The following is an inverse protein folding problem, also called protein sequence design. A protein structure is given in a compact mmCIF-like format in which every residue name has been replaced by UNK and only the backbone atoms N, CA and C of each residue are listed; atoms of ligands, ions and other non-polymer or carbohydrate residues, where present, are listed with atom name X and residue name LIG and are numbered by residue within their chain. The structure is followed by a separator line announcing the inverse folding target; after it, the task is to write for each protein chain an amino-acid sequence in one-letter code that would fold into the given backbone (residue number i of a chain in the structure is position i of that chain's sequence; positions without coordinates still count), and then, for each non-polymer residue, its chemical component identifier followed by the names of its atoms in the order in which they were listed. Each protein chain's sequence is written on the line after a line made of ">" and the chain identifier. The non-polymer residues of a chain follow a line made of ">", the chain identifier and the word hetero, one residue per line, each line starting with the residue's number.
data_IF_696248375817
#
_entry.id   IF_696248375817
#
_cell.length_a   1.000
_cell.length_b   1.000
_cell.length_c   1.000
_cell.angle_alpha   90.00
_cell.angle_beta   90.00
_cell.angle_gamma   90.00
#
_symmetry.space_group_name_H-M   'P 1'
#
loop_
_entity.id
_entity.type
_entity.pdbx_description
1 polymer ?
#
# COMPACT_ATOMS: atom_id res chain seq x y z
N UNK A 1 -22.80 6.27 -4.67
CA UNK A 1 -22.82 5.81 -3.71
C UNK A 1 -21.95 6.03 -2.70
N UNK A 2 -21.76 5.91 -1.39
CA UNK A 2 -20.87 5.83 -0.55
C UNK A 2 -21.15 4.52 0.34
N UNK A 3 -19.69 4.47 1.14
CA UNK A 3 -19.23 3.42 2.01
C UNK A 3 -19.86 2.33 1.69
N UNK A 4 -20.25 1.98 0.35
CA UNK A 4 -20.61 0.73 -0.30
C UNK A 4 -19.98 -0.73 0.65
N UNK A 5 -19.96 -2.00 0.74
CA UNK A 5 -19.90 -2.64 1.87
C UNK A 5 -20.05 -2.72 3.22
N UNK A 6 -19.76 -1.19 4.03
CA UNK A 6 -19.31 -1.46 4.83
C UNK A 6 -20.82 -2.06 6.04
N UNK A 7 -21.76 -1.82 5.44
CA UNK A 7 -23.22 -2.18 6.35
C UNK A 7 -23.35 -3.83 6.67
N UNK A 8 -22.63 -4.09 5.34
CA UNK A 8 -22.50 -5.67 4.91
C UNK A 8 -21.55 -6.70 5.90
N UNK A 9 -20.20 -5.47 5.72
CA UNK A 9 -19.17 -5.91 6.91
C UNK A 9 -19.80 -6.09 8.45
N UNK A 10 -20.53 -5.13 8.96
CA UNK A 10 -20.78 -4.41 9.91
C UNK A 10 -22.37 -5.63 10.34
N UNK A 11 -22.73 -6.45 9.55
CA UNK A 11 -23.47 -7.52 9.53
C UNK A 11 -23.03 -8.91 9.75
N UNK A 12 -21.54 -8.89 8.82
CA UNK A 12 -20.97 -10.33 9.58
C UNK A 12 -20.31 -9.79 10.72
N UNK A 13 -19.83 -9.13 10.56
CA UNK A 13 -19.03 -9.01 11.77
C UNK A 13 -19.83 -9.07 13.30
N UNK A 14 -20.92 -8.86 13.35
CA UNK A 14 -21.77 -9.03 14.65
C UNK A 14 -22.22 -10.38 14.30
N UNK A 15 -22.14 -10.92 13.59
CA UNK A 15 -22.84 -12.76 13.51
C UNK A 15 -21.35 -13.58 13.66
N UNK A 16 -20.38 -13.31 13.22
CA UNK A 16 -18.88 -13.77 13.15
C UNK A 16 -17.92 -13.55 13.89
N UNK A 17 -18.13 -11.93 14.50
CA UNK A 17 -16.69 -11.32 14.80
C UNK A 17 -15.95 -11.30 13.15
N UNK A 18 -14.56 -10.42 13.85
CA UNK A 18 -13.65 -9.95 12.55
C UNK A 18 -13.08 -10.68 11.71
N UNK A 19 -13.34 -12.74 12.10
CA UNK A 19 -12.06 -13.65 11.56
C UNK A 19 -12.88 -14.99 11.66
N UNK A 20 -14.31 -15.26 12.32
CA UNK A 20 -14.99 -16.31 12.43
C UNK A 20 -16.30 -16.54 10.81
N UNK A 21 -15.92 -15.69 10.02
CA UNK A 21 -16.87 -16.07 8.81
C UNK A 21 -16.43 -16.99 8.09
N UNK A 22 -16.49 -18.10 7.86
CA UNK A 22 -16.35 -19.13 7.11
C UNK A 22 -16.24 -19.00 5.39
N UNK A 23 -17.13 -18.27 4.76
CA UNK A 23 -18.16 -18.06 4.06
C UNK A 23 -16.84 -16.97 3.06
N UNK A 24 -17.39 -16.94 1.49
CA UNK A 24 -17.05 -16.08 0.91
C UNK A 24 -17.95 -15.20 -0.03
N UNK A 25 -17.92 -13.76 -0.37
CA UNK A 25 -18.82 -13.19 -1.00
C UNK A 25 -17.89 -12.27 -2.03
N UNK A 26 -18.53 -12.24 -2.80
CA UNK A 26 -17.93 -11.40 -4.07
C UNK A 26 -19.05 -10.86 -4.67
N UNK A 27 -18.68 -9.42 -4.76
CA UNK A 27 -19.44 -8.21 -4.85
C UNK A 27 -18.75 -7.83 -6.03
N UNK A 28 -19.50 -7.76 -7.09
CA UNK A 28 -19.03 -6.77 -8.29
C UNK A 28 -19.73 -5.55 -8.44
N UNK A 29 -18.87 -4.16 -8.57
CA UNK A 29 -19.32 -2.99 -9.09
C UNK A 29 -18.75 -2.31 -10.40
N UNK A 30 -19.47 -1.59 -10.97
CA UNK A 30 -19.21 -0.70 -12.06
C UNK A 30 -19.64 0.93 -12.02
N UNK A 31 -18.35 1.94 -12.17
CA UNK A 31 -19.13 2.75 -12.27
C UNK A 31 -18.13 4.16 -11.10
N UNK A 32 -18.51 5.30 -10.60
CA UNK A 32 -17.82 5.90 -9.50
C UNK A 32 -18.40 5.54 -8.29
N UNK A 33 -16.58 5.08 -7.14
CA UNK A 33 -17.51 5.27 -5.90
C UNK A 33 -16.99 6.39 -4.98
N UNK A 34 -18.23 6.55 -4.41
CA UNK A 34 -18.24 7.70 -3.49
C UNK A 34 -16.90 7.47 -2.49
N UNK A 35 -16.92 8.26 -1.43
CA UNK A 35 -15.97 7.91 -0.46
C UNK A 35 -16.60 6.86 0.44
N UNK A 36 -15.16 6.62 1.00
CA UNK A 36 -14.97 5.02 1.85
C UNK A 36 -15.44 3.84 1.45
N UNK A 37 -15.21 3.82 0.36
CA UNK A 37 -15.70 2.27 -0.81
C UNK A 37 -15.12 1.11 0.11
N UNK A 38 -15.71 0.12 0.34
CA UNK A 38 -15.18 -0.98 1.67
C UNK A 38 -14.23 -0.89 2.56
N UNK A 39 -15.27 -0.03 3.06
CA UNK A 39 -14.42 0.72 4.78
C UNK A 39 -15.14 -0.38 5.44
N UNK A 40 -14.18 -0.64 6.53
CA UNK A 40 -14.47 -1.77 7.59
C UNK A 40 -14.56 -2.90 7.03
N UNK A 41 -14.07 -3.52 5.60
CA UNK A 41 -14.16 -4.88 4.61
C UNK A 41 -13.65 -5.52 6.20
N UNK A 42 -13.81 -6.76 5.94
CA UNK A 42 -13.60 -7.90 6.66
C UNK A 42 -13.77 -9.53 6.17
N UNK A 43 -13.02 -10.29 6.86
CA UNK A 43 -12.58 -11.81 6.56
C UNK A 43 -14.14 -11.89 5.37
N UNK A 44 -13.53 -12.43 4.08
CA UNK A 44 -14.42 -13.26 3.10
C UNK A 44 -15.61 -12.38 2.81
N UNK A 45 -15.42 -11.18 2.77
CA UNK A 45 -15.57 -9.93 1.77
C UNK A 45 -14.56 -9.07 0.89
N UNK A 46 -15.00 -9.96 -0.91
CA UNK A 46 -14.00 -9.92 -1.62
C UNK A 46 -15.11 -8.81 -2.66
N UNK A 47 -14.36 -7.79 -2.95
CA UNK A 47 -15.28 -6.51 -3.64
C UNK A 47 -14.29 -5.84 -4.99
N UNK A 48 -15.04 -6.10 -6.29
CA UNK A 48 -14.01 -5.62 -7.14
C UNK A 48 -15.00 -4.42 -8.35
N UNK A 49 -14.33 -3.38 -8.30
CA UNK A 49 -14.95 -2.14 -8.63
C UNK A 49 -13.94 -2.11 -10.35
N UNK A 50 -14.70 -2.15 -11.32
CA UNK A 50 -14.60 -1.72 -12.37
C UNK A 50 -14.89 -0.03 -12.68
N UNK A 51 -14.28 0.72 -12.36
CA UNK A 51 -14.18 2.24 -12.44
C UNK A 51 -13.17 2.76 -11.69
N UNK A 52 -13.46 3.86 -11.00
CA UNK A 52 -12.59 4.53 -9.99
C UNK A 52 -13.66 5.08 -8.70
N UNK A 53 -12.59 5.08 -8.04
CA UNK A 53 -13.41 5.25 -6.47
C UNK A 53 -12.33 6.70 -5.70
N UNK A 54 -13.61 7.61 -4.91
CA UNK A 54 -13.40 8.60 -4.25
C UNK A 54 -12.29 8.35 -3.14
N UNK A 55 -12.23 9.16 -1.91
CA UNK A 55 -11.30 9.76 -1.21
C UNK A 55 -11.90 7.80 -0.05
N UNK A 56 -11.10 7.63 0.92
CA UNK A 56 -11.08 6.66 2.07
C UNK A 56 -11.26 5.43 1.75
N UNK A 57 -10.74 4.51 0.10
CA UNK A 57 -11.09 3.60 -0.50
C UNK A 57 -10.03 2.48 1.09
N UNK A 58 -10.97 1.74 1.27
CA UNK A 58 -10.71 0.61 2.63
C UNK A 58 -10.30 1.39 3.50
N UNK A 59 -10.92 2.53 4.23
CA UNK A 59 -11.03 3.33 5.73
C UNK A 59 -10.95 2.42 6.52
N UNK A 60 -10.48 1.54 7.55
CA UNK A 60 -10.15 0.57 9.18
C UNK A 60 -10.42 -1.01 8.20
N UNK A 61 -10.09 -0.99 6.99
CA UNK A 61 -9.95 -2.50 6.68
C UNK A 61 -9.33 -3.19 7.60
N UNK A 62 -10.25 -4.35 7.63
CA UNK A 62 -9.76 -5.74 8.60
C UNK A 62 -9.28 -6.60 7.74
N UNK A 63 -9.98 -7.17 7.14
CA UNK A 63 -9.56 -8.22 6.14
C UNK A 63 -10.74 -8.12 4.69
N UNK A 64 -10.65 -9.61 4.24
CA UNK A 64 -11.14 -9.17 3.10
C UNK A 64 -10.18 -8.83 1.35
N UNK A 65 -11.07 -8.51 0.63
CA UNK A 65 -10.54 -7.88 -0.75
C UNK A 65 -10.70 -6.94 -1.46
N UNK A 66 -9.81 -5.97 -1.28
CA UNK A 66 -10.44 -4.27 -2.47
C UNK A 66 -9.93 -4.68 -3.90
N UNK A 67 -10.49 -4.62 -4.90
CA UNK A 67 -10.05 -4.68 -6.25
C UNK A 67 -10.32 -3.46 -6.81
N UNK A 68 -9.56 -2.47 -7.52
CA UNK A 68 -10.21 -1.64 -8.77
C UNK A 68 -9.18 -1.12 -9.50
N UNK A 69 -10.39 -1.80 -10.54
CA UNK A 69 -10.00 -1.69 -12.00
C UNK A 69 -10.25 -0.58 -13.07
N UNK A 70 -9.66 0.18 -13.89
CA UNK A 70 -10.12 0.82 -14.59
C UNK A 70 -11.38 0.22 -15.77
N UNK A 71 -11.74 1.47 -16.25
CA UNK A 71 -13.02 0.53 -17.43
C UNK A 71 -12.50 0.74 -18.59
N UNK A 72 -12.48 -1.11 -19.00
CA UNK A 72 -12.00 -1.62 -20.46
C UNK A 72 -11.85 -0.64 -21.55
N UNK A 73 -12.58 0.38 -21.35
CA UNK A 73 -12.63 1.09 -23.23
C UNK A 73 -11.85 2.31 -23.20
N UNK A 74 -11.17 2.39 -21.73
CA UNK A 74 -10.51 3.75 -21.38
C UNK A 74 -9.23 3.52 -22.27
N UNK A 75 -8.77 2.82 -23.06
CA UNK A 75 -7.33 3.60 -24.21
C UNK A 75 -6.52 3.74 -23.56
N UNK A 76 -6.52 4.75 -22.34
CA UNK A 76 -5.53 5.33 -21.53
C UNK A 76 -4.47 4.09 -21.00
N UNK A 77 -2.98 4.44 -20.64
CA UNK A 77 -2.10 4.07 -19.86
C UNK A 77 -2.60 4.09 -18.14
N UNK A 78 -3.65 3.32 -17.66
CA UNK A 78 -4.26 3.32 -16.83
C UNK A 78 -3.13 3.43 -15.73
N UNK A 79 -1.85 2.78 -15.38
CA UNK A 79 -0.66 3.23 -14.48
C UNK A 79 -0.64 4.53 -13.81
N UNK A 80 -0.76 5.46 -14.72
CA UNK A 80 -0.70 6.38 -14.77
C UNK A 80 -1.83 7.71 -14.17
N UNK A 81 -2.73 7.13 -14.14
CA UNK A 81 -4.17 7.93 -14.22
C UNK A 81 -4.66 7.43 -12.18
N UNK A 82 -5.43 8.48 -12.12
CA UNK A 82 -5.21 8.24 -10.06
C UNK A 82 -7.08 7.89 -10.33
N UNK A 83 -7.05 6.76 -9.81
CA UNK A 83 -8.51 5.50 -9.87
C UNK A 83 -8.52 5.85 -8.57
N UNK A 84 -7.73 5.95 -6.95
CA UNK A 84 -8.45 6.08 -5.84
C UNK A 84 -8.14 7.42 -5.19
N UNK A 85 -8.78 7.53 -4.67
CA UNK A 85 -8.91 9.48 -3.85
C UNK A 85 -7.49 9.34 -2.58
N UNK A 86 -7.73 10.20 -2.10
CA UNK A 86 -6.79 10.18 -0.44
C UNK A 86 -6.92 9.39 0.21
N UNK A 87 -6.17 9.40 1.24
CA UNK A 87 -6.33 8.63 2.80
C UNK A 87 -6.74 7.34 2.72
N UNK A 88 -6.53 6.19 1.54
CA UNK A 88 -6.88 5.30 0.90
C UNK A 88 -6.07 4.71 2.45
N UNK A 89 -6.90 3.00 2.85
CA UNK A 89 -6.15 2.30 3.67
C UNK A 89 -6.04 2.75 5.31
N UNK A 90 -6.91 3.92 5.38
CA UNK A 90 -6.60 4.92 7.08
C UNK A 90 -6.99 4.14 8.00
N UNK A 91 -5.80 3.44 8.95
CA UNK A 91 -5.66 2.86 9.93
C UNK A 91 -6.54 1.35 9.99
N UNK A 92 -6.16 0.58 8.79
CA UNK A 92 -6.27 -0.67 8.16
C UNK A 92 -5.16 -1.74 9.11
N UNK A 93 -6.09 -2.89 9.61
CA UNK A 93 -5.45 -3.80 10.68
C UNK A 93 -5.32 -4.82 9.66
N UNK A 94 -5.68 -4.74 8.28
CA UNK A 94 -5.68 -6.48 7.48
C UNK A 94 -6.57 -6.29 6.19
N UNK A 95 -6.27 -7.55 5.48
CA UNK A 95 -6.98 -7.33 4.12
C UNK A 95 -5.84 -7.12 2.94
N UNK A 96 -6.63 -7.18 2.06
CA UNK A 96 -6.16 -6.82 0.94
C UNK A 96 -6.25 -5.46 -0.15
N UNK A 97 -5.97 -4.91 -0.69
CA UNK A 97 -5.89 -3.43 -1.82
C UNK A 97 -5.34 -3.81 -3.34
N UNK A 98 -5.84 -4.28 -4.21
CA UNK A 98 -5.39 -4.41 -5.14
C UNK A 98 -5.94 -3.17 -6.26
N UNK A 99 -5.02 -1.85 -6.68
CA UNK A 99 -5.98 -1.36 -7.55
C UNK A 99 -5.13 -0.58 -9.15
N UNK A 100 -5.46 -0.89 -10.14
CA UNK A 100 -4.54 -0.90 -11.14
C UNK A 100 -4.75 0.49 -11.89
N UNK A 101 -4.13 1.76 -10.73
CA UNK A 101 -3.47 2.66 -11.36
C UNK A 101 -3.10 3.78 -9.98
N UNK A 102 -3.45 4.70 -10.03
CA UNK A 102 -2.40 5.35 -8.98
C UNK A 102 -3.10 6.16 -7.55
N UNK A 103 -3.23 6.16 -6.46
CA UNK A 103 -3.64 6.55 -5.45
C UNK A 103 -3.37 8.08 -5.52
N UNK A 104 -4.14 8.96 -4.70
CA UNK A 104 -4.33 10.01 -4.36
C UNK A 104 -3.12 10.45 -3.02
N UNK A 105 -3.54 11.45 -2.56
CA UNK A 105 -2.60 11.49 -0.83
C UNK A 105 -2.46 10.97 0.24
N UNK A 106 -1.61 10.62 1.22
CA UNK A 106 -2.03 9.54 2.20
C UNK A 106 -2.14 8.27 1.73
N UNK A 107 -1.76 7.73 0.85
CA UNK A 107 -1.99 6.31 0.84
C UNK A 107 -1.35 5.71 2.12
N UNK A 108 -2.12 4.77 2.48
CA UNK A 108 -1.51 3.35 3.28
C UNK A 108 -1.63 4.70 4.66
N UNK A 109 -2.24 5.70 5.06
CA UNK A 109 -1.47 6.67 6.53
C UNK A 109 -2.12 5.34 7.37
N UNK A 110 -1.05 5.50 8.52
CA UNK A 110 -1.61 4.73 9.60
C UNK A 110 -2.06 3.18 9.01
N UNK A 111 -1.62 2.68 8.06
CA UNK A 111 -1.94 1.25 7.78
C UNK A 111 -1.24 0.72 8.92
N UNK A 112 -1.92 -0.48 9.71
CA UNK A 112 -1.09 -1.26 10.42
C UNK A 112 -1.49 -2.76 10.11
N UNK A 113 -1.69 -3.37 9.13
CA UNK A 113 -1.71 -4.72 8.52
C UNK A 113 -2.19 -4.92 7.25
N UNK A 114 -2.94 -4.04 7.01
CA UNK A 114 -3.38 -4.12 5.04
C UNK A 114 -2.11 -4.51 4.25
N UNK A 115 -2.12 -5.47 3.28
CA UNK A 115 -1.67 -4.90 2.02
C UNK A 115 -1.56 -4.52 0.69
N UNK A 116 -1.19 -3.87 0.19
CA UNK A 116 -1.49 -3.58 -1.02
C UNK A 116 -0.45 -3.18 -2.43
N UNK A 117 -1.21 -2.77 -3.58
CA UNK A 117 -0.39 -3.00 -4.45
C UNK A 117 -1.29 -1.41 -5.34
N UNK A 118 -0.73 -0.61 -5.80
CA UNK A 118 -0.84 0.85 -6.69
C UNK A 118 0.12 1.16 -7.44
N UNK A 119 -0.25 1.48 -8.58
CA UNK A 119 0.87 1.63 -9.54
C UNK A 119 1.41 3.27 -9.33
N UNK A 120 1.09 4.15 -8.38
CA UNK A 120 1.62 5.31 -8.20
C UNK A 120 0.64 6.08 -6.54
N UNK A 121 1.14 6.74 -6.03
CA UNK A 121 0.70 7.83 -4.89
C UNK A 121 0.91 9.36 -5.19
N UNK A 122 0.06 10.07 -4.36
CA UNK A 122 0.59 11.44 -3.91
C UNK A 122 1.75 11.55 -2.77
N UNK A 123 1.37 12.47 -2.21
CA UNK A 123 2.39 13.17 -1.25
C UNK A 123 2.04 12.32 0.38
N UNK A 124 2.85 11.94 1.02
CA UNK A 124 2.22 11.41 2.25
C UNK A 124 2.14 9.73 2.59
N UNK A 125 2.80 8.89 1.27
CA UNK A 125 2.21 8.03 1.37
C UNK A 125 2.90 6.77 2.23
N UNK A 126 2.78 5.82 2.91
CA UNK A 126 2.42 5.60 4.28
C UNK A 126 2.98 6.33 5.47
N UNK A 127 2.23 7.03 5.51
CA UNK A 127 2.72 8.14 6.63
C UNK A 127 2.07 7.80 8.13
N UNK A 128 2.60 7.33 9.19
CA UNK A 128 2.18 6.61 10.20
C UNK A 128 1.76 5.36 10.08
N UNK A 129 2.61 5.00 9.53
CA UNK A 129 2.65 3.15 9.34
C UNK A 129 3.26 2.64 9.68
N UNK A 130 2.30 1.02 10.59
CA UNK A 130 2.90 0.66 12.11
C UNK A 130 2.98 -0.72 11.76
N UNK A 131 2.48 -1.13 10.03
CA UNK A 131 2.44 -2.43 9.97
C UNK A 131 1.80 -2.73 8.66
N UNK A 132 1.61 -3.99 8.16
CA UNK A 132 1.32 -4.37 6.83
C UNK A 132 2.38 -4.14 5.64
N UNK A 133 2.14 -3.89 4.66
CA UNK A 133 2.87 -4.36 3.45
C UNK A 133 2.09 -3.14 1.68
N UNK A 134 2.70 -2.35 1.51
CA UNK A 134 2.39 -1.67 0.22
C UNK A 134 3.79 -1.35 -0.81
N UNK A 135 3.04 -1.84 -2.14
CA UNK A 135 3.99 -1.91 -3.18
C UNK A 135 3.56 -0.56 -3.60
N UNK A 136 4.26 0.26 -4.44
CA UNK A 136 3.96 1.42 -5.38
C UNK A 136 4.73 1.19 -7.02
N UNK A 137 3.94 0.84 -7.74
CA UNK A 137 4.50 0.88 -9.26
C UNK A 137 5.40 1.62 -9.88
N UNK A 138 4.91 3.05 -9.77
CA UNK A 138 5.39 3.79 -9.99
C UNK A 138 5.42 4.99 -9.20
N UNK A 139 5.39 6.46 -9.43
CA UNK A 139 5.78 7.80 -9.01
C UNK A 139 4.98 8.19 -7.36
N UNK A 140 5.77 8.20 -6.52
CA UNK A 140 5.35 8.51 -5.49
C UNK A 140 5.45 10.40 -5.53
N UNK A 141 4.57 11.29 -4.56
CA UNK A 141 4.83 12.30 -3.53
C UNK A 141 5.56 12.28 -2.69
N UNK A 142 5.51 13.50 -2.53
CA UNK A 142 7.15 14.00 -1.47
C UNK A 142 6.78 13.54 0.30
N UNK A 143 7.92 13.47 0.85
CA UNK A 143 7.51 12.70 2.16
C UNK A 143 7.03 11.47 2.83
N UNK A 144 7.67 10.42 1.68
CA UNK A 144 7.21 8.81 2.01
C UNK A 144 7.72 8.30 3.22
N UNK A 145 6.77 7.90 3.89
CA UNK A 145 7.18 6.89 4.75
C UNK A 145 7.61 7.83 6.35
N UNK A 146 7.23 8.94 6.11
CA UNK A 146 7.15 10.09 7.44
C UNK A 146 6.62 9.13 8.63
N UNK A 147 6.85 9.58 9.62
CA UNK A 147 6.46 8.76 11.39
C UNK A 147 6.55 6.87 10.71
N UNK A 148 7.06 6.51 9.79
CA UNK A 148 6.70 4.82 9.71
C UNK A 148 7.33 3.78 10.45
N UNK A 149 6.85 3.66 11.52
CA UNK A 149 7.43 2.78 12.57
C UNK A 149 7.14 1.02 12.35
N UNK A 150 6.69 0.78 11.21
CA UNK A 150 6.76 -1.19 11.24
C UNK A 150 5.73 -0.79 9.77
N UNK A 151 5.94 -2.20 9.12
CA UNK A 151 5.45 -2.68 7.97
C UNK A 151 6.96 -2.40 7.34
N UNK A 152 6.31 -2.66 5.71
CA UNK A 152 7.49 -2.60 4.52
C UNK A 152 6.44 -1.89 3.56
N UNK A 153 7.19 -1.18 2.87
CA UNK A 153 7.19 -0.64 1.71
C UNK A 153 8.06 -1.08 0.45
N UNK A 154 7.48 -0.84 -0.46
CA UNK A 154 8.10 -1.01 -1.74
C UNK A 154 8.10 -0.17 -3.13
N UNK A 155 8.93 0.62 -3.10
CA UNK A 155 8.95 1.04 -4.33
C UNK A 155 9.68 1.15 -5.39
N UNK A 156 8.85 1.10 -6.76
CA UNK A 156 9.98 1.10 -8.24
C UNK A 156 10.39 2.53 -7.83
N UNK A 157 11.82 2.61 -8.02
CA UNK A 157 12.37 3.32 -8.29
C UNK A 157 12.35 3.51 -10.32
N UNK A 158 12.18 5.14 -10.35
CA UNK A 158 11.68 5.41 -12.18
C UNK A 158 12.98 6.37 -12.52
N UNK A 159 13.16 6.69 -11.13
CA UNK A 159 14.29 7.91 -11.57
C UNK A 159 15.33 7.99 -10.34
N UNK A 160 16.25 9.21 -10.59
CA UNK A 160 16.85 9.26 -8.93
C UNK A 160 16.35 10.41 -7.85
N UNK A 161 15.54 10.68 -8.13
CA UNK A 161 14.77 11.22 -7.39
C UNK A 161 13.47 10.89 -6.44
N UNK A 162 13.03 9.52 -6.74
CA UNK A 162 12.71 8.43 -5.57
C UNK A 162 13.39 8.07 -4.44
N UNK A 163 14.67 8.60 -4.61
CA UNK A 163 15.70 8.23 -3.17
C UNK A 163 15.26 9.50 -2.69
N UNK A 164 15.05 10.76 -2.98
CA UNK A 164 14.82 12.38 -2.25
C UNK A 164 13.32 12.36 -1.96
N UNK A 165 12.53 11.97 -2.56
CA UNK A 165 10.97 12.11 -2.12
C UNK A 165 10.52 11.29 -0.37
N UNK A 166 11.25 10.05 -0.16
CA UNK A 166 11.63 9.79 1.21
C UNK A 166 12.04 10.83 2.51
N UNK A 167 11.10 10.55 3.60
CA UNK A 167 11.67 10.78 4.69
C UNK A 167 12.34 9.63 5.28
N UNK A 168 13.24 9.68 5.99
CA UNK A 168 14.87 8.53 6.19
C UNK A 168 14.50 8.66 7.59
N UNK A 169 13.91 9.61 8.46
CA UNK A 169 14.22 9.66 9.88
C UNK A 169 13.80 8.51 10.73
N UNK A 170 12.68 7.98 9.93
CA UNK A 170 12.44 6.21 11.10
C UNK A 170 12.59 4.89 9.86
N UNK A 171 12.95 5.10 8.52
CA UNK A 171 13.05 4.09 7.81
C UNK A 171 14.49 4.18 7.73
N UNK A 172 15.22 2.85 6.66
CA UNK A 172 16.24 2.53 6.64
C UNK A 172 15.27 2.11 4.52
N UNK A 173 16.10 2.43 4.32
CA UNK A 173 16.46 1.91 2.04
C UNK A 173 17.08 0.67 2.14
N UNK A 174 16.50 -0.23 1.49
CA UNK A 174 16.65 -1.64 1.46
C UNK A 174 17.04 -2.10 0.28
N UNK A 175 18.15 -2.65 -0.49
CA UNK A 175 18.01 -3.48 -1.81
C UNK A 175 16.96 -4.92 -1.55
N UNK A 176 16.34 -5.21 -2.65
CA UNK A 176 16.16 -6.78 -2.20
C UNK A 176 17.35 -7.65 -2.28
N UNK A 177 18.00 -7.23 -2.72
CA UNK A 177 19.32 -8.57 -2.41
C UNK A 177 19.89 -8.47 -1.24
N UNK A 178 19.35 -7.66 -0.69
CA UNK A 178 19.61 -7.97 1.20
C UNK A 178 19.12 -8.73 1.58
N UNK A 179 17.95 -9.31 1.09
CA UNK A 179 16.71 -10.52 2.14
C UNK A 179 16.34 -11.41 0.75
N UNK A 180 16.13 -12.43 0.82
CA UNK A 180 15.30 -13.35 0.04
C UNK A 180 13.88 -13.59 0.54
N UNK A 181 13.73 -12.73 1.68
CA UNK A 181 12.45 -12.55 2.35
C UNK A 181 11.79 -11.39 1.59
N UNK A 182 12.19 -10.35 1.96
CA UNK A 182 11.69 -8.70 1.14
C UNK A 182 11.46 -9.24 -0.62
N UNK A 183 12.54 -10.16 -1.31
CA UNK A 183 12.07 -10.35 -2.72
C UNK A 183 10.87 -11.21 -2.73
N UNK A 184 10.50 -12.41 -1.97
CA UNK A 184 9.70 -13.30 -1.86
C UNK A 184 8.57 -12.50 -1.51
N UNK A 185 8.34 -11.43 -0.89
CA UNK A 185 7.21 -10.67 -0.46
C UNK A 185 6.35 -9.99 -1.36
N UNK A 186 7.68 -9.25 -1.98
CA UNK A 186 7.49 -8.12 -3.06
C UNK A 186 6.91 -9.10 -4.47
N UNK A 187 7.23 -10.57 -4.80
CA UNK A 187 6.88 -11.21 -6.26
C UNK A 187 5.77 -11.85 -5.70
N UNK A 188 4.92 -12.08 -4.29
CA UNK A 188 3.76 -12.98 -4.20
C UNK A 188 2.51 -11.79 -4.41
N UNK A 189 2.87 -10.49 -3.79
CA UNK A 189 2.31 -9.43 -4.09
C UNK A 189 1.89 -8.48 -5.65
N UNK A 190 3.27 -8.67 -6.10
CA UNK A 190 3.06 -8.37 -7.95
C UNK A 190 2.04 -9.80 -8.02
N UNK A 191 2.55 -11.04 -8.38
CA UNK A 191 1.68 -11.92 -9.13
C UNK A 191 0.48 -12.06 -8.34
N UNK A 192 -0.39 -11.47 -7.22
CA UNK A 192 -1.74 -11.53 -6.52
C UNK A 192 -2.40 -9.90 -7.51
N UNK A 193 -1.55 -9.29 -7.41
CA UNK A 193 -1.65 -8.29 -8.29
C UNK A 193 -2.56 -7.97 -9.50
N UNK A 194 -1.15 -8.78 -10.22
CA UNK A 194 -1.24 -9.12 -11.85
C UNK A 194 -3.00 -10.30 -11.68
N UNK A 195 -2.90 -11.10 -10.74
CA UNK A 195 -4.22 -11.95 -11.06
C UNK A 195 -5.22 -11.32 -10.66
N UNK A 196 -5.95 -10.08 -9.41
CA UNK A 196 -6.34 -9.98 -9.56
C UNK A 196 -6.87 -8.37 -9.95
N UNK A 197 -5.84 -7.49 -11.01
CA UNK A 197 -6.12 -6.19 -11.97
C UNK A 197 -5.77 -6.49 -13.33
N UNK A 198 -5.17 -7.33 -13.66
CA UNK A 198 -4.53 -7.69 -15.15
C UNK A 198 -3.32 -6.90 -15.49
N UNK A 199 -3.00 -5.92 -14.39
CA UNK A 199 -1.81 -4.83 -14.82
C UNK A 199 -1.04 -5.38 -15.36
N UNK A 200 -0.66 -4.87 -16.86
CA UNK A 200 0.49 -4.80 -17.73
C UNK A 200 1.55 -4.41 -17.09
N UNK A 201 1.80 -3.44 -16.22
CA UNK A 201 3.31 -3.28 -15.57
C UNK A 201 3.28 -4.48 -14.56
N UNK A 202 2.83 -4.97 -14.16
CA UNK A 202 3.41 -5.90 -12.50
C UNK A 202 3.32 -7.48 -13.77
N UNK A 203 2.85 -7.92 -15.38
CA UNK A 203 3.03 -8.64 -15.81
C UNK A 203 4.62 -8.12 -16.28
N UNK A 204 5.06 -7.09 -16.78
CA UNK A 204 6.23 -6.94 -17.31
C UNK A 204 7.25 -6.93 -16.36
N UNK A 205 7.32 -6.62 -14.95
CA UNK A 205 7.95 -6.69 -13.82
C UNK A 205 8.23 -8.44 -13.51
N UNK A 206 7.10 -8.75 -13.44
CA UNK A 206 7.44 -10.34 -13.06
C UNK A 206 7.75 -11.27 -14.55
N UNK A 207 7.37 -11.24 -15.54
CA UNK A 207 8.48 -11.97 -17.29
C UNK A 207 10.05 -11.57 -16.77
N UNK A 208 10.17 -10.02 -16.01
CA UNK A 208 11.84 -10.01 -16.13
C UNK A 208 11.98 -9.77 -14.89
N UNK A 209 11.46 -11.19 -14.02
CA UNK A 209 11.70 -10.88 -12.37
C UNK A 209 13.36 -10.61 -12.10
N UNK A 210 14.20 -11.17 -12.61
CA UNK A 210 15.48 -11.19 -11.90
C UNK A 210 16.43 -10.24 -12.05
N UNK A 211 16.18 -9.29 -13.27
CA UNK A 211 16.42 -7.72 -13.82
C UNK A 211 15.80 -6.78 -13.24
N UNK A 212 14.24 -6.67 -13.06
CA UNK A 212 13.58 -5.76 -12.69
C UNK A 212 13.60 -5.47 -11.27
N UNK A 213 13.42 -7.04 -10.20
CA UNK A 213 13.98 -6.60 -8.62
C UNK A 213 14.75 -5.67 -8.48
N UNK A 214 16.14 -5.66 -9.02
CA UNK A 214 16.95 -4.55 -8.54
C UNK A 214 16.36 -3.16 -8.36
N UNK A 215 15.34 -2.78 -9.46
CA UNK A 215 14.86 -1.79 -9.80
C UNK A 215 14.20 -0.92 -8.00
N UNK A 216 13.83 -2.29 -7.68
CA UNK A 216 12.96 -1.71 -6.09
C UNK A 216 13.44 -1.44 -4.82
N UNK A 217 13.22 -0.48 -4.25
CA UNK A 217 13.91 -0.14 -2.92
C UNK A 217 12.70 -0.65 -1.93
N UNK A 218 13.24 -0.80 -0.90
CA UNK A 218 12.24 -1.60 0.46
C UNK A 218 12.81 -0.91 1.24
N UNK A 219 11.63 0.48 1.82
CA UNK A 219 11.41 0.81 2.94
C UNK A 219 11.24 -0.03 4.53
N UNK A 220 12.20 -0.07 4.83
CA UNK A 220 12.42 -0.67 6.15
C UNK A 220 12.67 -0.01 7.70
N UNK A 221 11.68 0.10 8.14
CA UNK A 221 11.97 0.34 10.18
C UNK A 221 12.70 -0.49 10.53
N UNK A 222 13.41 0.06 11.01
CA UNK A 222 14.40 -0.77 12.47
C UNK A 222 13.80 -1.80 13.44
N UNK A 223 11.98 -2.03 13.20
CA UNK A 223 11.56 -3.06 13.55
C UNK A 223 11.14 -4.27 13.51
N UNK A 224 11.25 -3.96 11.62
CA UNK A 224 11.23 -4.86 10.75
C UNK A 224 12.45 -6.30 10.62
N UNK A 225 13.62 -5.08 10.83
CA UNK A 225 14.82 -5.83 10.45
C UNK A 225 15.17 -7.21 10.75
N UNK A 226 15.07 -7.28 11.74
CA UNK A 226 15.15 -9.29 12.61
C UNK A 226 14.35 -9.83 11.53
N UNK A 227 13.05 -9.33 11.49
CA UNK A 227 12.13 -10.68 11.11
C UNK A 227 11.99 -10.84 9.62
N UNK A 228 13.16 -9.85 8.84
CA UNK A 228 13.05 -10.10 7.85
C UNK A 228 14.80 -10.35 7.19
N UNK A 229 15.52 -11.08 8.25
CA UNK A 229 16.69 -11.55 7.84
C UNK A 229 17.69 -10.43 7.84
N UNK A 230 17.27 -9.00 7.94
CA UNK A 230 18.44 -7.81 7.79
C UNK A 230 19.78 -7.95 8.43
N UNK A 231 20.80 -7.35 8.30
CA UNK A 231 21.41 -7.03 9.25
C UNK A 231 20.96 -5.32 9.89
N UNK A 232 21.42 -5.54 10.96
CA UNK A 232 20.86 -4.44 12.02
C UNK A 232 21.83 -3.62 11.06
N UNK A 233 21.25 -2.33 10.59
CA UNK A 233 22.01 -0.77 10.42
C UNK A 233 22.50 -0.51 11.88
N UNK A 234 23.70 0.39 11.41
CA UNK A 234 24.05 1.14 12.65
C UNK A 234 23.12 2.74 13.34
N UNK A 235 22.62 2.44 14.01
CA UNK A 235 21.57 3.35 14.78
C UNK A 235 22.59 5.00 14.24
N UNK A 236 22.44 5.40 13.30
CA UNK A 236 22.75 7.05 12.89
C UNK A 236 21.92 7.80 14.76
N UNK A 237 22.89 8.03 15.52
CA UNK A 237 22.73 8.66 16.56
C UNK A 237 22.21 10.56 16.06
N UNK A 238 20.38 9.84 16.43
CA UNK A 238 20.17 11.84 15.86
C UNK A 238 21.00 12.95 16.77
N UNK A 239 21.61 13.76 15.45
CA UNK A 239 22.46 14.98 15.61
C UNK A 239 21.73 15.37 16.60
N UNK A 240 22.09 15.27 18.36
CA UNK A 240 21.59 16.36 19.42
C UNK A 240 21.84 17.70 18.75
N UNK A 241 20.93 17.95 18.66
CA UNK A 241 20.08 19.81 18.38
C UNK A 241 21.03 20.46 19.59
N UNK A 242 22.16 21.20 19.37
CA UNK A 242 23.41 21.46 20.16
C UNK A 242 22.21 22.43 20.43
N UNK A 243 22.09 22.97 22.14
CA UNK A 243 21.36 24.27 22.20
C UNK A 243 22.26 25.02 22.24
N UNK A 244 21.63 26.03 20.83
CA UNK A 244 22.53 27.75 20.76
C UNK A 244 22.06 28.07 22.22
N UNK A 245 23.20 28.98 22.81
CA UNK A 245 23.28 29.45 24.02
C UNK A 245 22.46 31.04 23.74
N UNK A 246 21.13 31.24 24.38
CA UNK A 246 20.43 31.90 24.60
C UNK A 246 21.57 33.60 24.73
N UNK A 247 21.68 34.37 23.92
CA UNK A 247 22.60 35.62 23.91
C UNK A 247 21.50 36.74 24.54
N UNK A 248 22.48 37.09 25.99
CA UNK A 248 21.61 37.90 26.72
C UNK A 248 20.49 39.02 26.66
#
# INVERSE_FOLDING_TARGET
>A
DRSVGARLAGLIAAQHGNRGFGGQLQLRFRGCAGQSFGAFCIQGLDMVLHGEANDYVGKGMNGGRLVIVPPRASGLQAGNNVILGNTCLYGATGGQLFAHGRAGERFGVRNSGAQAVVEGAGDHCCEYMTGGVVVVLGATGRNVAAGMTGGVAYLLQQDDATAVRINRETVKLRSLAESAALATQLKALLEAHLVATGSPRAGEILAQWEEQQSRFIALVPPAEEEILGLSPSPVQAGTAIADAPMRA
#
